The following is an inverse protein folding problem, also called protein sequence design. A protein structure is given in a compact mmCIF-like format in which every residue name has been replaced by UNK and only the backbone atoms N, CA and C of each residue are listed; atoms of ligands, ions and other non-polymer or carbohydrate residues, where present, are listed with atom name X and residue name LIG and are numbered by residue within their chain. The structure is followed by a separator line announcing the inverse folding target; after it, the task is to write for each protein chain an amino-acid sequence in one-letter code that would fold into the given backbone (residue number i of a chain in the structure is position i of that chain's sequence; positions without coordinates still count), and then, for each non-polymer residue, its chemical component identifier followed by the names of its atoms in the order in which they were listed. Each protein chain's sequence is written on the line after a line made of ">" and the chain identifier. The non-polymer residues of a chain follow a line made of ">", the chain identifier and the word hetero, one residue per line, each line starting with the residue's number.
data_IF_595945716321
#
_entry.id   IF_595945716321
#
_cell.length_a   1.000
_cell.length_b   1.000
_cell.length_c   1.000
_cell.angle_alpha   90.00
_cell.angle_beta   90.00
_cell.angle_gamma   90.00
#
_symmetry.space_group_name_H-M   'P 1'
#
loop_
_entity.id
_entity.type
_entity.pdbx_description
1 polymer ?
#
# COMPACT_ATOMS: atom_id res chain seq x y z
N UNK A 1 29.41 -10.84 -47.49
CA UNK A 1 28.46 -11.41 -46.70
C UNK A 1 29.59 -12.23 -45.78
N UNK A 2 29.65 -12.07 -44.45
CA UNK A 2 30.73 -13.48 -43.53
C UNK A 2 30.24 -14.54 -43.05
N UNK A 3 30.50 -16.22 -43.76
CA UNK A 3 29.51 -16.73 -42.85
C UNK A 3 30.07 -17.31 -41.85
N UNK A 4 29.09 -17.36 -40.73
CA UNK A 4 29.52 -17.53 -39.36
C UNK A 4 29.09 -18.70 -39.10
N UNK A 5 30.08 -20.02 -38.42
CA UNK A 5 29.45 -21.04 -37.96
C UNK A 5 28.73 -21.13 -36.72
N UNK A 6 27.46 -21.77 -36.78
CA UNK A 6 26.65 -22.05 -35.49
C UNK A 6 27.39 -22.99 -34.61
N UNK A 7 27.77 -22.63 -33.84
CA UNK A 7 28.49 -23.38 -32.80
C UNK A 7 27.15 -23.76 -31.52
N UNK A 8 26.06 -22.85 -31.11
CA UNK A 8 25.33 -23.26 -29.86
C UNK A 8 24.25 -21.79 -30.02
N UNK A 9 23.03 -22.39 -29.67
CA UNK A 9 22.01 -21.30 -29.36
C UNK A 9 21.08 -21.65 -28.20
N UNK A 10 20.84 -20.76 -27.38
CA UNK A 10 20.54 -20.35 -26.05
C UNK A 10 18.86 -19.88 -26.12
N UNK A 11 17.56 -20.82 -25.52
CA UNK A 11 16.53 -19.79 -25.67
C UNK A 11 15.83 -20.32 -24.51
N UNK A 12 15.85 -19.23 -23.83
CA UNK A 12 14.92 -19.48 -22.10
C UNK A 12 14.14 -18.64 -22.08
N UNK A 13 13.02 -19.50 -21.62
CA UNK A 13 11.55 -18.92 -21.33
C UNK A 13 11.44 -18.08 -19.86
N UNK A 14 11.23 -16.84 -20.16
CA UNK A 14 10.80 -16.23 -19.10
C UNK A 14 9.02 -15.68 -18.92
N UNK A 15 9.16 -15.19 -17.45
CA UNK A 15 8.17 -14.54 -17.47
C UNK A 15 8.15 -12.63 -17.37
N UNK A 16 6.91 -11.86 -17.51
CA UNK A 16 7.48 -10.54 -17.43
C UNK A 16 6.95 -10.71 -15.90
N UNK A 17 7.66 -9.23 -15.00
CA UNK A 17 7.60 -9.10 -13.54
C UNK A 17 7.24 -8.09 -13.22
N UNK A 18 6.04 -7.56 -12.40
CA UNK A 18 5.07 -6.51 -11.76
C UNK A 18 6.25 -5.65 -11.37
N UNK A 19 6.53 -4.92 -11.21
CA UNK A 19 7.33 -2.98 -10.88
C UNK A 19 7.42 -3.99 -9.57
N UNK A 20 8.86 -3.55 -8.43
CA UNK A 20 9.18 -4.19 -7.50
C UNK A 20 8.66 -2.80 -6.62
N UNK A 21 8.04 -3.22 -5.04
CA UNK A 21 8.22 -2.18 -4.16
C UNK A 21 9.29 -1.64 -4.08
N UNK A 22 9.11 -0.25 -3.48
CA UNK A 22 10.32 0.19 -3.17
C UNK A 22 11.01 0.18 -1.91
N UNK A 23 12.38 0.13 -1.89
CA UNK A 23 13.15 0.22 -0.74
C UNK A 23 13.26 1.18 -0.51
N UNK A 24 14.16 1.66 0.83
CA UNK A 24 14.10 3.53 1.26
C UNK A 24 14.80 4.36 0.24
N UNK A 25 15.65 3.55 -0.16
CA UNK A 25 16.44 4.05 -0.94
C UNK A 25 15.97 4.32 -2.63
N UNK A 26 15.13 3.42 -3.05
CA UNK A 26 14.05 3.62 -4.48
C UNK A 26 13.19 4.79 -4.21
N UNK A 27 12.88 4.88 -2.89
CA UNK A 27 11.36 5.65 -2.43
C UNK A 27 12.44 6.93 -2.31
N UNK A 28 13.35 7.32 -1.89
CA UNK A 28 14.44 8.84 -1.50
C UNK A 28 14.14 9.12 -3.58
N UNK A 29 15.11 7.89 -4.16
CA UNK A 29 15.06 8.56 -5.61
C UNK A 29 13.81 8.63 -6.42
N UNK A 30 12.87 8.37 -5.89
CA UNK A 30 11.33 8.86 -6.48
C UNK A 30 10.90 9.90 -5.90
N UNK A 31 11.08 10.57 -4.46
CA UNK A 31 10.75 11.80 -3.92
C UNK A 31 11.28 12.98 -5.14
N UNK A 32 12.65 12.46 -4.91
CA UNK A 32 14.12 13.40 -6.02
C UNK A 32 12.95 13.91 -7.62
N UNK A 33 13.29 12.59 -8.15
CA UNK A 33 12.33 12.78 -9.17
C UNK A 33 11.20 13.56 -9.41
N UNK A 34 10.45 13.39 -8.43
CA UNK A 34 8.80 14.06 -8.43
C UNK A 34 9.04 15.01 -7.91
N UNK A 35 10.62 15.51 -7.28
CA UNK A 35 10.54 17.34 -6.58
C UNK A 35 9.71 17.13 -5.65
N UNK A 36 9.67 15.75 -4.56
CA UNK A 36 8.74 15.89 -3.05
C UNK A 36 9.84 16.11 -2.47
N UNK A 37 9.59 17.12 -1.70
CA UNK A 37 10.69 17.50 -0.61
C UNK A 37 12.20 17.70 -0.52
N UNK A 38 12.86 17.85 0.33
CA UNK A 38 14.35 18.54 0.14
C UNK A 38 15.14 17.07 0.42
N UNK A 39 16.87 17.14 0.29
CA UNK A 39 17.60 16.41 0.47
C UNK A 39 17.44 15.95 2.40
N UNK A 40 17.40 17.03 2.96
CA UNK A 40 16.85 17.58 4.40
C UNK A 40 16.37 16.70 5.57
N UNK A 41 14.81 16.16 3.69
CA UNK A 41 13.72 16.27 4.27
C UNK A 41 13.17 14.45 4.08
N UNK A 42 13.96 13.95 2.92
CA UNK A 42 13.84 12.57 2.54
C UNK A 42 13.97 11.56 3.50
N UNK A 43 14.98 11.49 4.77
CA UNK A 43 15.07 10.68 5.44
C UNK A 43 14.20 10.68 7.07
N UNK A 44 13.90 12.02 7.11
CA UNK A 44 12.51 12.36 8.13
C UNK A 44 11.45 11.87 7.88
N UNK A 45 10.65 11.94 6.79
CA UNK A 45 10.10 11.61 6.10
C UNK A 45 9.52 10.08 5.75
N UNK A 46 10.63 9.49 5.12
CA UNK A 46 10.60 7.64 5.44
C UNK A 46 10.18 7.21 7.00
N UNK A 47 11.22 7.76 8.37
CA UNK A 47 10.89 7.39 9.36
C UNK A 47 9.78 7.50 10.01
N UNK A 48 8.94 8.90 9.60
CA UNK A 48 7.66 9.07 10.09
C UNK A 48 6.64 7.92 9.74
N UNK A 49 6.66 7.79 8.33
CA UNK A 49 5.57 6.90 8.19
C UNK A 49 6.06 5.61 8.42
N UNK A 50 7.11 5.09 8.85
CA UNK A 50 7.42 3.42 9.63
C UNK A 50 6.72 4.03 11.09
N UNK A 51 7.62 5.21 11.68
CA UNK A 51 6.99 5.13 12.87
C UNK A 51 5.15 5.32 13.17
N UNK A 52 4.50 5.75 12.25
CA UNK A 52 3.18 6.02 12.06
C UNK A 52 2.47 4.62 11.71
N UNK A 53 3.40 3.27 11.59
CA UNK A 53 2.77 2.72 10.75
C UNK A 53 2.03 2.60 9.57
N UNK A 54 2.46 3.19 8.71
CA UNK A 54 1.78 3.62 7.57
C UNK A 54 2.47 2.27 7.01
N UNK A 55 3.88 2.12 6.78
CA UNK A 55 4.40 1.39 6.42
C UNK A 55 5.44 0.36 7.04
N UNK A 56 6.01 -0.70 6.78
CA UNK A 56 6.87 -1.48 7.17
C UNK A 56 7.70 -2.39 6.81
N UNK A 57 8.59 -2.43 6.74
CA UNK A 57 10.17 -3.40 6.23
C UNK A 57 9.48 -4.64 6.19
N UNK A 58 9.43 -5.27 4.94
CA UNK A 58 8.94 -7.18 5.06
C UNK A 58 9.26 -7.14 3.75
N UNK A 59 9.18 -8.71 3.56
CA UNK A 59 9.83 -9.91 2.44
C UNK A 59 9.19 -10.35 2.08
N UNK A 60 8.84 -10.61 0.39
CA UNK A 60 7.68 -11.28 0.17
C UNK A 60 8.50 -12.35 -0.88
N UNK A 61 8.08 -13.60 -0.55
CA UNK A 61 8.11 -14.77 -1.47
C UNK A 61 7.53 -15.03 -2.16
N UNK A 62 8.67 -15.21 -3.49
CA UNK A 62 8.60 -15.64 -4.64
C UNK A 62 7.58 -16.69 -4.87
N UNK A 63 7.14 -16.43 -6.79
CA UNK A 63 6.08 -17.72 -6.60
C UNK A 63 6.98 -18.45 -7.64
N UNK A 64 7.13 -19.80 -7.57
CA UNK A 64 7.61 -20.52 -8.25
C UNK A 64 6.62 -21.04 -9.80
N UNK A 65 7.90 -20.98 -10.45
CA UNK A 65 7.24 -21.39 -12.25
C UNK A 65 8.27 -22.39 -12.52
N UNK A 66 7.68 -23.01 -13.56
CA UNK A 66 8.71 -23.86 -14.22
C UNK A 66 9.13 -23.18 -15.41
N UNK A 67 9.98 -23.08 -15.70
CA UNK A 67 10.63 -22.44 -17.31
C UNK A 67 11.25 -23.36 -18.28
N UNK A 68 11.15 -23.26 -19.37
CA UNK A 68 11.89 -24.15 -20.66
C UNK A 68 13.04 -23.81 -20.75
N UNK A 69 14.10 -24.23 -21.12
CA UNK A 69 15.28 -23.81 -21.46
C UNK A 69 15.72 -24.72 -22.90
N UNK A 70 15.64 -24.30 -23.60
CA UNK A 70 15.58 -25.08 -24.95
C UNK A 70 16.90 -24.83 -25.44
N UNK A 71 18.23 -25.65 -25.64
CA UNK A 71 19.81 -25.35 -26.12
C UNK A 71 20.24 -26.38 -27.42
N UNK A 72 20.06 -25.58 -28.44
CA UNK A 72 20.79 -26.49 -30.07
C UNK A 72 22.20 -26.26 -30.07
N UNK A 73 22.53 -27.11 -30.05
CA UNK A 73 23.55 -27.87 -30.04
C UNK A 73 24.12 -28.76 -30.99
N UNK A 74 24.73 -29.01 -31.84
CA UNK A 74 25.38 -29.76 -32.87
C UNK A 74 24.09 -30.34 -33.54
N UNK A 75 23.48 -29.46 -34.14
CA UNK A 75 22.04 -30.07 -34.54
C UNK A 75 20.93 -30.72 -33.46
N UNK A 76 21.40 -30.92 -32.83
CA UNK A 76 19.78 -31.58 -32.29
C UNK A 76 19.68 -30.28 -30.58
N UNK A 77 18.19 -30.20 -30.46
CA UNK A 77 17.46 -28.93 -29.74
C UNK A 77 17.36 -30.35 -28.58
N UNK A 78 17.70 -30.09 -27.07
CA UNK A 78 17.90 -30.31 -26.29
C UNK A 78 16.72 -29.50 -25.22
N UNK A 79 15.39 -30.06 -24.62
CA UNK A 79 14.95 -29.45 -24.00
C UNK A 79 15.15 -30.31 -22.47
N UNK A 80 15.03 -28.59 -21.58
CA UNK A 80 15.68 -28.54 -20.27
C UNK A 80 14.36 -28.22 -19.13
N UNK A 81 13.23 -28.56 -18.86
CA UNK A 81 12.49 -27.95 -17.68
C UNK A 81 13.43 -27.33 -16.19
N UNK A 82 13.47 -25.90 -15.26
CA UNK A 82 14.12 -25.83 -14.43
C UNK A 82 13.10 -24.70 -13.57
N UNK A 83 12.66 -25.13 -12.45
CA UNK A 83 12.32 -24.14 -11.08
C UNK A 83 12.76 -23.00 -11.15
N UNK A 84 12.30 -21.72 -11.41
CA UNK A 84 13.12 -20.62 -11.03
C UNK A 84 11.81 -19.67 -10.69
N UNK A 85 12.47 -19.05 -9.02
CA UNK A 85 11.04 -18.06 -8.40
C UNK A 85 11.19 -16.32 -9.39
N UNK A 86 10.42 -16.36 -9.24
CA UNK A 86 10.02 -15.06 -9.65
C UNK A 86 8.79 -14.08 -8.60
N UNK A 87 8.78 -12.95 -8.51
CA UNK A 87 8.71 -12.13 -7.15
C UNK A 87 9.13 -11.97 -6.05
N UNK A 88 10.54 -12.54 -5.47
CA UNK A 88 10.80 -12.27 -4.29
C UNK A 88 11.29 -11.18 -4.40
N UNK A 89 10.88 -10.23 -3.04
CA UNK A 89 11.48 -9.28 -2.60
C UNK A 89 12.09 -9.26 -1.08
N UNK A 90 13.08 -8.47 -0.94
CA UNK A 90 13.68 -8.35 -0.10
C UNK A 90 14.03 -6.49 0.31
N UNK A 91 13.97 -6.86 1.97
CA UNK A 91 13.66 -5.18 2.52
C UNK A 91 13.07 -4.05 2.07
N UNK A 92 11.80 -4.47 1.62
CA UNK A 92 10.86 -3.67 0.35
C UNK A 92 9.75 -2.91 1.94
N UNK A 93 9.52 -1.67 1.45
CA UNK A 93 8.56 -0.70 2.07
C UNK A 93 6.96 -1.65 1.90
N UNK A 94 6.17 -2.15 2.74
CA UNK A 94 5.36 -2.84 2.07
C UNK A 94 3.77 -1.65 3.13
N UNK A 95 3.04 -0.84 2.68
CA UNK A 95 1.83 -0.36 3.24
C UNK A 95 1.15 -1.64 4.24
N UNK A 96 0.91 -0.79 5.25
CA UNK A 96 -0.18 -1.33 6.55
C UNK A 96 -1.44 -1.09 6.00
N UNK A 97 -2.72 -2.56 6.41
CA UNK A 97 -3.88 -1.85 6.87
C UNK A 97 -4.14 -0.16 7.38
N UNK A 98 -3.51 0.28 8.51
CA UNK A 98 -3.33 1.56 8.82
C UNK A 98 -3.00 2.43 7.91
N UNK A 99 -1.96 2.24 7.05
CA UNK A 99 -1.44 2.43 5.59
C UNK A 99 -2.21 3.04 4.60
N UNK A 100 -2.55 2.01 4.38
CA UNK A 100 -3.99 2.04 3.37
C UNK A 100 -5.17 2.85 3.84
N UNK A 101 -5.89 2.47 4.75
CA UNK A 101 -7.03 3.42 5.01
C UNK A 101 -6.55 5.01 5.60
N UNK A 102 -5.67 5.07 6.18
CA UNK A 102 -5.06 6.44 5.95
C UNK A 102 -5.16 6.79 4.39
N UNK A 103 -4.43 6.38 3.83
CA UNK A 103 -4.26 6.85 2.61
C UNK A 103 -5.89 6.75 1.65
N UNK A 104 -6.79 5.97 1.76
CA UNK A 104 -8.41 6.14 1.35
C UNK A 104 -8.71 7.56 1.71
N UNK A 105 -8.67 7.25 2.75
CA UNK A 105 -9.49 8.63 3.35
C UNK A 105 -8.78 10.01 2.82
N UNK A 106 -7.57 10.69 2.79
CA UNK A 106 -6.92 11.21 2.41
C UNK A 106 -7.24 11.60 0.61
N UNK A 107 -7.10 10.46 0.16
CA UNK A 107 -7.29 10.50 -1.40
C UNK A 107 -9.02 10.78 -1.41
N UNK A 108 -10.20 10.53 -0.06
CA UNK A 108 -11.23 10.93 -0.86
C UNK A 108 -11.69 12.18 -0.47
N UNK A 109 -10.89 12.80 0.93
CA UNK A 109 -11.21 13.95 1.51
C UNK A 109 -9.84 15.25 1.17
N UNK A 110 -8.99 15.07 0.67
CA UNK A 110 -7.87 16.06 0.58
C UNK A 110 -7.45 15.60 -0.70
N UNK A 111 -8.04 15.10 -2.01
CA UNK A 111 -6.96 15.33 -3.12
C UNK A 111 -5.94 16.05 -3.77
N UNK A 112 -6.30 17.12 -3.82
CA UNK A 112 -5.74 18.83 -4.27
C UNK A 112 -3.96 17.98 -3.23
N UNK A 113 -4.04 17.63 -1.84
CA UNK A 113 -2.80 18.00 -1.08
C UNK A 113 -2.34 16.36 -1.76
N UNK A 114 -3.05 15.46 -1.89
CA UNK A 114 -2.56 14.03 -2.27
C UNK A 114 -2.21 14.16 -4.07
N UNK A 115 -2.11 15.12 -4.80
CA UNK A 115 -1.30 15.38 -5.67
C UNK A 115 0.09 15.56 -5.76
N UNK A 116 0.87 14.55 -6.33
CA UNK A 116 2.61 14.47 -6.55
C UNK A 116 3.15 15.91 -6.92
N UNK A 117 2.26 16.93 -7.70
CA UNK A 117 2.66 18.13 -8.05
C UNK A 117 2.97 19.47 -6.86
N UNK A 118 1.71 19.15 -5.25
CA UNK A 118 1.61 19.57 -4.49
C UNK A 118 2.72 20.36 -3.71
N UNK A 119 3.15 18.89 -3.22
CA UNK A 119 4.72 19.13 -2.50
C UNK A 119 5.47 20.03 -3.51
N UNK A 120 6.01 19.47 -4.80
CA UNK A 120 6.78 20.16 -5.22
C UNK A 120 6.60 21.66 -6.09
N UNK A 121 5.08 21.90 -6.09
CA UNK A 121 4.77 23.45 -6.58
C UNK A 121 4.87 24.34 -4.42
N UNK A 122 4.96 23.61 -3.85
CA UNK A 122 5.18 24.34 -2.20
C UNK A 122 6.57 24.49 -1.98
N UNK A 123 7.34 23.47 -2.40
CA UNK A 123 8.82 23.72 -2.34
C UNK A 123 9.38 24.38 -3.27
N UNK A 124 8.40 24.90 -4.51
CA UNK A 124 9.40 26.15 -5.61
C UNK A 124 8.22 27.38 -4.75
N UNK A 125 7.56 27.38 -4.65
CA UNK A 125 7.22 28.45 -3.87
C UNK A 125 7.98 29.43 -2.55
N UNK A 126 8.35 28.18 -1.76
CA UNK A 126 9.32 28.30 -0.51
C UNK A 126 10.77 28.92 -1.54
N UNK A 127 11.22 28.58 -2.23
CA UNK A 127 12.45 28.85 -3.20
C UNK A 127 11.67 30.56 -3.37
N UNK A 128 10.68 31.15 -3.89
CA UNK A 128 10.57 31.99 -5.10
C UNK A 128 10.66 32.77 -3.16
N UNK A 129 9.96 32.62 -1.88
CA UNK A 129 9.86 33.26 -1.14
C UNK A 129 11.48 33.74 0.01
N UNK A 130 12.28 32.73 -0.63
CA UNK A 130 13.77 32.95 -0.36
C UNK A 130 14.72 34.28 -0.71
N UNK A 131 14.02 33.89 -2.56
CA UNK A 131 15.04 35.05 -3.33
C UNK A 131 13.73 36.61 -3.33
N UNK A 132 12.79 36.67 -2.82
CA UNK A 132 12.11 37.55 -2.49
C UNK A 132 11.22 38.21 -3.06
N UNK A 133 10.77 37.56 -3.98
CA UNK A 133 9.97 37.49 -5.22
C UNK A 133 8.00 37.23 -4.62
N UNK A 134 7.96 36.92 -3.03
CA UNK A 134 7.02 36.53 -2.90
C UNK A 134 7.01 36.49 -1.16
N UNK A 135 5.99 36.95 -0.44
CA UNK A 135 5.87 37.25 0.57
C UNK A 135 5.13 35.41 0.97
N UNK A 136 6.23 34.98 2.11
CA UNK A 136 5.74 33.54 2.94
C UNK A 136 4.02 33.94 3.37
N UNK A 137 3.57 34.93 4.02
CA UNK A 137 2.35 35.34 4.67
C UNK A 137 0.78 34.87 3.65
N UNK A 138 1.57 36.07 2.49
CA UNK A 138 0.55 35.63 1.41
C UNK A 138 0.54 34.37 0.80
N UNK A 139 1.22 33.60 0.90
CA UNK A 139 1.34 31.77 0.54
C UNK A 139 0.49 31.31 1.30
N UNK A 140 0.66 31.08 2.53
CA UNK A 140 -0.23 30.42 3.69
C UNK A 140 -1.42 31.15 3.53
N UNK A 141 -1.95 32.12 3.57
CA UNK A 141 -3.19 32.78 3.41
C UNK A 141 -3.93 32.49 2.54
N UNK A 142 -3.68 32.09 1.25
CA UNK A 142 -3.77 31.73 0.13
C UNK A 142 -4.04 30.30 0.37
N UNK A 143 -3.32 29.36 0.96
CA UNK A 143 -3.33 27.60 0.80
C UNK A 143 -4.07 27.70 1.80
N UNK A 144 -4.35 28.21 2.90
CA UNK A 144 -5.52 28.08 4.11
C UNK A 144 -6.67 28.71 4.25
N UNK A 145 -7.15 29.67 2.32
CA UNK A 145 -8.53 29.90 2.52
C UNK A 145 -9.26 28.49 1.49
N UNK A 146 -8.24 27.61 1.05
CA UNK A 146 -8.49 26.68 -0.19
C UNK A 146 -9.03 25.41 1.49
N UNK A 147 -7.44 25.53 2.01
CA UNK A 147 -7.91 24.01 2.66
C UNK A 147 -8.84 24.07 3.93
N UNK A 148 -8.41 25.23 4.77
CA UNK A 148 -9.38 25.10 6.03
C UNK A 148 -10.59 25.17 5.83
N UNK A 149 -11.31 25.29 4.91
CA UNK A 149 -12.97 24.71 4.89
C UNK A 149 -13.52 23.68 4.67
N UNK A 150 -12.45 22.76 3.79
CA UNK A 150 -12.61 21.84 4.05
C UNK A 150 -12.22 20.96 5.32
N UNK A 151 -11.47 21.57 5.99
CA UNK A 151 -10.90 20.81 7.38
C UNK A 151 -12.58 21.17 8.13
N UNK A 152 -13.30 21.99 8.09
CA UNK A 152 -14.19 22.33 8.84
C UNK A 152 -15.36 21.65 8.58
N UNK A 153 -15.76 21.21 6.94
CA UNK A 153 -16.66 20.81 6.38
C UNK A 153 -16.46 19.28 7.16
N UNK A 154 -15.06 18.53 6.60
CA UNK A 154 -14.94 16.84 7.56
C UNK A 154 -15.59 16.87 8.70
N UNK A 155 -14.58 17.97 9.43
CA UNK A 155 -14.69 17.87 11.00
C UNK A 155 -16.06 18.09 11.47
N UNK A 156 -16.87 18.36 10.88
CA UNK A 156 -19.02 18.34 11.09
C UNK A 156 -19.73 17.26 10.35
N UNK A 157 -18.72 16.77 9.29
CA UNK A 157 -19.63 15.23 8.79
C UNK A 157 -19.42 14.42 10.31
N UNK A 158 -20.38 14.01 10.77
CA UNK A 158 -20.49 12.82 11.92
C UNK A 158 -20.07 11.86 10.41
N UNK A 159 -19.10 11.18 10.52
CA UNK A 159 -18.32 9.93 9.78
C UNK A 159 -19.36 8.71 10.06
N UNK A 160 -20.26 8.66 8.95
CA UNK A 160 -21.29 7.50 8.74
C UNK A 160 -21.05 6.51 7.89
N UNK A 161 -19.83 6.96 7.63
CA UNK A 161 -19.36 5.63 7.08
C UNK A 161 -18.16 5.70 7.82
N UNK A 162 -17.39 4.38 8.45
CA UNK A 162 -16.50 3.90 9.71
C UNK A 162 -15.24 3.99 8.01
N UNK A 163 -14.67 4.91 8.10
CA UNK A 163 -13.70 4.67 7.23
C UNK A 163 -12.83 3.14 7.83
N UNK A 164 -12.18 2.18 6.74
CA UNK A 164 -11.46 1.45 6.90
C UNK A 164 -12.90 0.37 7.74
N UNK A 165 -14.02 0.09 7.42
CA UNK A 165 -14.91 -0.84 7.82
C UNK A 165 -14.92 -1.58 6.07
N UNK A 166 -14.89 -2.21 6.49
CA UNK A 166 -15.66 -3.29 5.29
C UNK A 166 -16.38 -5.12 6.04
N UNK A 167 -17.71 -4.82 5.38
CA UNK A 167 -18.27 -5.73 5.78
C UNK A 167 -18.45 -6.55 4.72
N UNK A 168 -17.96 -8.35 5.64
CA UNK A 168 -17.76 -9.38 4.88
C UNK A 168 -18.89 -10.48 4.90
N UNK A 169 -20.09 -10.02 5.27
CA UNK A 169 -21.49 -10.61 4.94
C UNK A 169 -22.03 -10.99 6.18
N UNK A 170 -23.05 -12.21 6.43
CA UNK A 170 -23.52 -12.54 7.82
C UNK A 170 -23.31 -13.77 8.40
N UNK A 171 -23.13 -14.00 9.09
CA UNK A 171 -22.66 -15.26 10.12
C UNK A 171 -23.95 -16.07 9.76
N UNK A 172 -23.57 -17.80 9.72
CA UNK A 172 -24.64 -18.39 9.15
C UNK A 172 -25.17 -19.22 10.62
N UNK A 173 -24.36 -18.52 11.31
CA UNK A 173 -24.93 -19.58 12.80
C UNK A 173 -26.24 -18.79 13.59
N UNK A 174 -25.48 -17.27 13.72
CA UNK A 174 -25.80 -16.07 14.39
C UNK A 174 -26.81 -15.23 13.36
N UNK A 175 -26.83 -15.27 12.52
CA UNK A 175 -27.56 -14.59 11.49
C UNK A 175 -27.25 -12.97 11.74
N UNK A 176 -26.73 -13.12 12.36
CA UNK A 176 -25.95 -11.48 12.46
C UNK A 176 -24.69 -11.03 11.41
N UNK A 177 -24.27 -9.56 10.98
CA UNK A 177 -23.42 -9.18 10.52
C UNK A 177 -22.08 -9.17 11.15
N UNK A 178 -21.41 -9.61 10.11
CA UNK A 178 -19.72 -9.71 10.06
C UNK A 178 -19.41 -8.49 9.36
N UNK A 179 -18.67 -8.10 10.46
CA UNK A 179 -17.62 -6.87 9.32
C UNK A 179 -16.79 -6.58 9.87
N UNK A 180 -15.18 -6.17 8.86
CA UNK A 180 -13.50 -6.07 9.74
C UNK A 180 -13.32 -4.69 9.85
N UNK A 181 -12.79 -4.00 11.08
CA UNK A 181 -12.41 -2.69 10.94
C UNK A 181 -10.92 -2.17 11.26
N UNK A 182 -10.47 -1.20 11.18
CA UNK A 182 -9.62 -0.73 12.24
C UNK A 182 -9.79 -0.17 13.54
N UNK A 183 -10.08 -0.76 14.54
CA UNK A 183 -10.16 -0.50 15.98
C UNK A 183 -8.79 0.21 16.50
N UNK A 184 -9.26 0.73 17.76
CA UNK A 184 -8.26 1.65 18.59
C UNK A 184 -6.43 1.17 19.10
N UNK A 185 -6.85 -0.26 18.77
CA UNK A 185 -5.74 -1.28 19.07
C UNK A 185 -5.25 -2.20 17.96
N UNK A 186 -5.90 -2.07 16.57
CA UNK A 186 -5.72 -2.74 15.21
C UNK A 186 -6.59 -3.25 14.98
N UNK A 187 -6.26 -3.83 13.97
CA UNK A 187 -7.75 -4.45 13.03
C UNK A 187 -8.03 -5.85 13.80
N UNK A 188 -9.87 -5.41 13.88
CA UNK A 188 -10.91 -6.07 14.60
C UNK A 188 -11.91 -6.89 13.42
N UNK A 189 -12.48 -7.78 13.88
CA UNK A 189 -13.58 -8.88 13.97
C UNK A 189 -14.56 -7.80 14.37
N UNK A 190 -15.82 -7.52 13.76
CA UNK A 190 -17.18 -7.16 14.93
C UNK A 190 -18.14 -7.69 14.33
N UNK A 191 -18.97 -8.73 15.21
CA UNK A 191 -19.96 -9.38 14.87
C UNK A 191 -21.24 -8.53 15.31
N UNK A 192 -22.27 -8.47 15.03
CA UNK A 192 -23.17 -7.92 14.92
C UNK A 192 -23.34 -6.07 15.11
N UNK A 193 -23.96 -5.51 14.81
CA UNK A 193 -24.09 -3.74 14.43
C UNK A 193 -23.99 -3.20 15.90
N UNK A 194 -23.16 -1.89 15.75
CA UNK A 194 -23.24 -0.98 17.12
C UNK A 194 -24.68 -0.40 17.56
N UNK A 195 -25.58 -0.78 15.84
CA UNK A 195 -26.66 -0.09 16.30
C UNK A 195 -27.96 -0.76 16.90
N UNK A 196 -27.90 -2.22 16.98
CA UNK A 196 -28.68 -2.98 17.18
C UNK A 196 -29.02 -3.12 19.07
N UNK A 197 -29.96 -3.57 19.43
CA UNK A 197 -30.44 -3.53 21.02
C UNK A 197 -28.67 -4.47 22.00
N UNK A 198 -28.23 -5.85 20.90
CA UNK A 198 -27.40 -6.46 21.39
C UNK A 198 -25.92 -5.74 21.06
N UNK A 199 -25.18 -5.74 22.46
CA UNK A 199 -24.02 -5.34 22.16
C UNK A 199 -23.05 -6.39 21.31
N UNK A 200 -22.27 -5.59 20.07
CA UNK A 200 -21.81 -6.33 18.89
C UNK A 200 -20.45 -6.62 20.14
N UNK A 201 -20.03 -8.11 19.55
CA UNK A 201 -18.59 -9.08 20.02
C UNK A 201 -17.78 -8.07 18.98
N UNK A 202 -16.37 -8.81 19.13
CA UNK A 202 -15.34 -7.89 19.01
C UNK A 202 -13.98 -8.77 19.74
N UNK A 203 -13.25 -9.29 17.74
CA UNK A 203 -11.62 -9.90 17.94
C UNK A 203 -10.66 -9.70 17.02
N UNK A 204 -9.90 -9.75 17.59
CA UNK A 204 -8.42 -8.96 17.10
C UNK A 204 -8.20 -10.49 15.73
N UNK A 205 -7.56 -9.76 14.50
CA UNK A 205 -6.98 -10.15 13.56
C UNK A 205 -5.95 -11.15 14.32
N UNK A 206 -5.83 -11.99 13.59
CA UNK A 206 -4.39 -12.98 13.66
C UNK A 206 -3.38 -12.69 12.75
N UNK A 207 -2.42 -12.75 13.68
CA UNK A 207 -1.00 -12.43 12.75
C UNK A 207 -0.91 -13.01 11.42
N UNK A 208 -0.82 -11.88 10.15
CA UNK A 208 -0.61 -12.35 8.91
C UNK A 208 -2.64 -12.21 8.16
N UNK A 209 -3.02 -11.75 8.73
CA UNK A 209 -4.76 -11.50 8.21
C UNK A 209 -4.37 -9.69 8.08
N UNK A 210 -5.36 -9.55 6.73
CA UNK A 210 -5.29 -8.00 7.00
C UNK A 210 -7.06 -7.91 6.32
N UNK A 211 -7.11 -6.49 6.81
CA UNK A 211 -8.34 -5.90 6.74
C UNK A 211 -8.66 -6.01 4.88
N UNK A 212 -8.36 -6.07 4.16
CA UNK A 212 -8.14 -6.18 2.92
C UNK A 212 -8.62 -7.88 1.82
N UNK A 213 -7.73 -8.79 2.71
CA UNK A 213 -7.77 -9.87 2.45
C UNK A 213 -8.72 -10.79 3.39
N UNK A 214 -9.12 -10.59 4.00
CA UNK A 214 -9.75 -12.04 5.44
C UNK A 214 -11.40 -11.70 4.68
N UNK A 215 -11.43 -13.06 4.31
CA UNK A 215 -12.74 -13.57 4.17
C UNK A 215 -13.69 -13.78 5.43
N UNK A 216 -15.52 -13.85 5.07
CA UNK A 216 -16.14 -14.54 5.76
C UNK A 216 -15.84 -15.89 6.57
N UNK A 217 -15.04 -16.56 5.83
CA UNK A 217 -15.00 -18.05 5.83
C UNK A 217 -14.05 -18.03 7.13
N UNK A 218 -12.66 -17.32 6.53
CA UNK A 218 -11.37 -17.40 7.45
C UNK A 218 -11.67 -16.82 8.49
N UNK A 219 -12.54 -15.96 9.00
CA UNK A 219 -13.20 -15.38 10.26
C UNK A 219 -14.21 -16.51 11.10
N UNK A 220 -15.29 -17.09 10.41
CA UNK A 220 -15.95 -17.78 10.67
C UNK A 220 -15.35 -19.08 11.73
N UNK A 221 -14.29 -19.36 11.01
CA UNK A 221 -13.59 -21.03 11.49
C UNK A 221 -12.63 -20.20 12.60
N UNK A 222 -11.40 -19.30 12.76
CA UNK A 222 -11.11 -18.83 13.70
C UNK A 222 -11.03 -18.04 14.67
N UNK A 223 -11.82 -16.85 14.75
CA UNK A 223 -11.82 -16.06 15.58
C UNK A 223 -13.81 -15.84 16.56
N UNK A 224 -14.68 -16.96 15.93
CA UNK A 224 -16.11 -16.96 17.08
C UNK A 224 -15.91 -17.86 17.47
N UNK A 225 -15.21 -19.06 17.25
CA UNK A 225 -14.89 -20.22 18.06
C UNK A 225 -13.85 -19.92 19.28
N UNK A 226 -13.37 -18.96 19.29
CA UNK A 226 -12.08 -18.41 20.74
C UNK A 226 -13.03 -18.30 21.72
N UNK A 227 -13.90 -18.19 21.83
CA UNK A 227 -15.01 -17.37 22.52
C UNK A 227 -16.21 -18.77 23.08
N UNK A 228 -16.09 -19.86 22.93
CA UNK A 228 -16.83 -21.17 22.86
C UNK A 228 -15.87 -21.78 23.74
#
# INVERSE_FOLDING_TARGET
>A
GETLALDEIDATQRYTQQPPRYSEAMLVKKLEELGIGRPSTYAPTISTIQNRDYVEKGEKTGTKHDICLLELKNGKIKETKKEESYGNEKNKLIPTDVGMVVNDFLMEYFPDIMDYNFTANVEEKFDHIAEGQTKWNDEIANFYKLFHPEVEKISNLRLEHKVGERVLGTDPKTGKEVSVKIGRFGPLVQLGSTDSEEKPQFASLQKGQSVSDITLEAVSYTHLRAHE
#
